data_IF_280118439617
#
_entry.id   IF_280118439617
#
_cell.length_a   1.000
_cell.length_b   1.000
_cell.length_c   1.000
_cell.angle_alpha   90.00
_cell.angle_beta   90.00
_cell.angle_gamma   90.00
#
_symmetry.space_group_name_H-M   'P 1'
#
loop_
_entity.id
_entity.type
_entity.pdbx_description
1 polymer ?
#
# COMPACT_ATOMS: atom_id res chain seq x y z
N UNK A 1 14.76 -25.03 24.04
CA UNK A 1 15.66 -24.60 22.54
C UNK A 1 14.92 -23.53 21.47
N UNK A 2 13.68 -24.14 21.08
CA UNK A 2 12.53 -23.38 19.82
C UNK A 2 12.15 -22.30 20.11
N UNK A 3 11.61 -22.27 21.10
CA UNK A 3 11.01 -20.43 21.38
C UNK A 3 12.40 -19.20 21.34
N UNK A 4 13.66 -19.98 22.12
CA UNK A 4 14.54 -18.75 21.58
C UNK A 4 14.90 -18.20 20.40
N UNK A 5 15.18 -19.21 19.58
CA UNK A 5 15.78 -19.40 17.49
C UNK A 5 14.38 -18.48 16.96
N UNK A 6 13.15 -18.89 17.75
CA UNK A 6 12.22 -17.95 16.93
C UNK A 6 11.85 -16.64 17.17
N UNK A 7 11.70 -16.54 18.04
CA UNK A 7 12.13 -15.02 19.25
C UNK A 7 13.14 -14.11 18.41
N UNK A 8 14.53 -14.74 18.88
CA UNK A 8 15.71 -14.31 17.75
C UNK A 8 15.27 -13.74 16.46
N UNK A 9 14.77 -14.77 15.55
CA UNK A 9 14.47 -14.75 13.85
C UNK A 9 13.05 -13.40 13.84
N UNK A 10 12.41 -13.27 14.95
CA UNK A 10 11.75 -12.30 15.07
C UNK A 10 12.01 -10.43 15.50
N UNK A 11 13.23 -10.88 16.18
CA UNK A 11 13.88 -9.77 16.74
C UNK A 11 15.33 -9.17 15.86
N UNK A 12 15.36 -9.98 15.21
CA UNK A 12 16.18 -10.06 13.94
C UNK A 12 15.55 -8.82 12.39
N UNK A 13 14.46 -9.11 12.19
CA UNK A 13 13.46 -8.81 11.82
C UNK A 13 12.52 -7.62 11.90
N UNK A 14 12.53 -7.01 13.61
CA UNK A 14 12.75 -5.79 13.68
C UNK A 14 13.81 -5.08 12.96
N UNK A 15 14.20 -4.85 11.88
CA UNK A 15 14.72 -3.93 11.29
C UNK A 15 13.62 -2.43 11.81
N UNK A 16 14.20 -1.37 12.60
CA UNK A 16 13.44 -0.07 12.82
C UNK A 16 13.28 1.06 11.39
N UNK A 17 12.29 0.79 11.53
CA UNK A 17 11.51 1.52 10.33
C UNK A 17 11.88 3.16 10.23
N UNK A 18 12.60 3.28 9.11
CA UNK A 18 12.44 5.18 8.96
C UNK A 18 11.44 5.68 9.14
N UNK A 19 11.48 7.00 9.41
CA UNK A 19 10.07 8.14 9.49
C UNK A 19 9.65 8.02 8.49
N UNK A 20 10.42 7.96 7.09
CA UNK A 20 9.51 7.89 5.73
C UNK A 20 9.17 6.45 5.31
N UNK A 21 9.30 5.68 6.20
CA UNK A 21 9.11 4.14 5.73
C UNK A 21 8.03 3.99 6.81
N UNK A 22 7.51 4.76 7.68
CA UNK A 22 6.65 5.08 8.54
C UNK A 22 5.54 6.00 8.05
N UNK A 23 5.74 6.57 7.31
CA UNK A 23 4.95 7.78 7.21
C UNK A 23 4.11 7.09 5.78
N UNK A 24 5.08 5.91 5.00
CA UNK A 24 4.23 5.35 3.90
C UNK A 24 3.40 4.27 4.14
N UNK A 25 3.98 4.02 5.37
CA UNK A 25 2.66 2.86 5.89
C UNK A 25 1.65 3.60 6.34
N UNK A 26 1.44 4.48 7.15
CA UNK A 26 0.52 5.17 7.39
C UNK A 26 -0.38 5.95 6.11
N UNK A 27 0.22 6.51 5.38
CA UNK A 27 -0.69 6.51 3.96
C UNK A 27 -0.63 5.55 3.01
N UNK A 28 -0.51 4.41 3.32
CA UNK A 28 -1.41 3.09 2.62
C UNK A 28 -2.73 3.02 3.44
N UNK A 29 -2.14 2.84 4.66
CA UNK A 29 -3.72 2.05 5.37
C UNK A 29 -4.81 3.35 4.88
N UNK A 30 -4.30 4.32 5.00
CA UNK A 30 -5.09 5.60 4.61
C UNK A 30 -5.69 4.79 2.73
N UNK A 31 -4.84 4.95 2.39
CA UNK A 31 -4.80 4.18 0.51
C UNK A 31 -6.09 3.00 0.68
N UNK A 32 -5.81 2.04 1.42
CA UNK A 32 -6.69 0.77 0.93
C UNK A 32 -8.01 1.44 1.93
N UNK A 33 -8.48 2.30 3.22
CA UNK A 33 -9.63 3.00 3.46
C UNK A 33 -10.25 3.40 2.06
N UNK A 34 -9.73 4.25 1.52
CA UNK A 34 -10.12 5.23 0.60
C UNK A 34 -10.58 3.68 -0.58
N UNK A 35 -9.95 2.79 -0.98
CA UNK A 35 -10.37 1.68 -1.85
C UNK A 35 -11.36 0.92 -1.61
N UNK A 36 -11.44 0.57 -0.18
CA UNK A 36 -12.65 -0.17 0.54
C UNK A 36 -13.76 0.65 0.38
N UNK A 37 -13.96 1.79 0.71
CA UNK A 37 -14.83 3.02 0.53
C UNK A 37 -14.94 3.06 -0.88
N UNK A 38 -14.61 3.38 -1.91
CA UNK A 38 -14.46 3.38 -3.13
C UNK A 38 -15.46 1.90 -3.85
N UNK A 39 -15.64 1.22 -2.96
CA UNK A 39 -16.10 -0.47 -3.33
C UNK A 39 -17.39 -0.25 -3.26
N UNK A 40 -18.17 0.94 -1.82
CA UNK A 40 -19.22 1.18 -1.42
C UNK A 40 -19.82 2.38 -2.07
N UNK A 41 -18.99 3.57 -2.89
CA UNK A 41 -19.50 4.44 -3.21
C UNK A 41 -19.65 4.67 -4.41
N UNK A 42 -18.92 3.30 -5.44
CA UNK A 42 -18.62 3.29 -6.95
C UNK A 42 -17.77 4.17 -7.32
N UNK A 43 -17.51 5.45 -6.04
CA UNK A 43 -16.92 6.91 -6.98
C UNK A 43 -15.19 6.49 -7.87
N UNK A 44 -14.90 6.82 -8.79
CA UNK A 44 -13.32 6.45 -9.81
C UNK A 44 -12.64 7.60 -9.07
N UNK A 45 -13.23 8.82 -8.52
CA UNK A 45 -12.54 9.33 -7.87
C UNK A 45 -11.30 9.01 -6.38
N UNK A 46 -12.24 7.89 -5.80
CA UNK A 46 -12.06 7.34 -4.48
C UNK A 46 -10.91 6.46 -4.88
N UNK A 47 -11.03 5.58 -5.73
CA UNK A 47 -9.88 4.56 -6.41
C UNK A 47 -8.62 5.27 -6.90
N UNK A 48 -8.85 6.15 -7.49
CA UNK A 48 -8.15 6.75 -7.97
C UNK A 48 -6.71 7.45 -6.55
N UNK A 49 -7.65 8.26 -5.58
CA UNK A 49 -6.77 8.72 -4.47
C UNK A 49 -5.77 7.16 -3.75
N UNK A 50 -7.12 6.32 -3.29
CA UNK A 50 -6.81 5.08 -3.25
C UNK A 50 -5.77 4.31 -3.83
N UNK A 51 -5.35 3.98 -4.84
CA UNK A 51 -4.17 3.57 -5.56
C UNK A 51 -2.84 4.54 -5.47
N UNK A 52 -3.26 5.80 -5.27
CA UNK A 52 -1.95 6.56 -5.50
C UNK A 52 -1.86 6.50 -4.09
N UNK A 53 -2.20 6.67 -2.53
CA UNK A 53 -2.17 6.63 -1.54
C UNK A 53 -1.03 4.69 -1.39
N UNK A 54 -2.00 3.87 -1.96
CA UNK A 54 -1.57 2.52 -2.10
C UNK A 54 -0.01 2.29 -2.76
N UNK A 55 0.56 3.03 -3.99
CA UNK A 55 0.84 2.91 -4.25
C UNK A 55 2.54 3.67 -3.41
N UNK A 56 2.52 4.84 -3.02
CA UNK A 56 3.66 5.21 -2.59
C UNK A 56 4.43 4.08 -1.22
N UNK A 57 3.05 3.61 -0.82
CA UNK A 57 3.67 2.72 0.22
C UNK A 57 4.36 1.28 -0.32
N UNK A 58 3.87 0.99 -1.86
CA UNK A 58 4.70 -0.17 -1.93
C UNK A 58 5.89 -0.06 -3.14
N UNK A 59 6.30 1.53 -3.18
CA UNK A 59 7.39 2.03 -3.62
C UNK A 59 8.03 1.97 -2.75
N UNK A 60 7.60 2.72 -1.98
CA UNK A 60 8.85 2.94 -0.42
C UNK A 60 8.99 1.25 -0.09
N UNK A 61 8.68 0.19 -0.12
CA UNK A 61 8.78 -1.17 0.39
C UNK A 61 9.48 -1.72 -0.56
N UNK A 62 10.16 -1.37 -2.01
CA UNK A 62 10.84 -1.68 -3.37
C UNK A 62 9.70 -2.94 -3.65
N UNK A 63 8.31 -3.15 -3.29
CA UNK A 63 7.86 -4.20 -4.10
C UNK A 63 7.46 -3.82 -5.33
N UNK A 64 8.29 -3.89 -6.62
CA UNK A 64 7.82 -3.57 -7.80
C UNK A 64 6.97 -4.22 -8.52
N UNK A 65 7.02 -5.22 -7.95
CA UNK A 65 5.19 -6.07 -8.53
C UNK A 65 4.06 -5.17 -8.18
N UNK A 66 3.98 -5.18 -7.27
CA UNK A 66 2.72 -4.43 -6.53
C UNK A 66 2.75 -2.50 -6.95
N UNK A 67 4.02 -1.79 -6.92
CA UNK A 67 4.44 -1.76 -7.76
C UNK A 67 3.35 -1.43 -9.06
N UNK A 68 3.74 -2.02 -10.53
CA UNK A 68 3.36 -2.42 -11.31
C UNK A 68 1.61 -2.32 -11.33
N UNK A 69 0.94 -3.39 -10.40
CA UNK A 69 -0.04 -3.63 -10.27
C UNK A 69 -1.26 -2.34 -9.86
N UNK A 70 -0.49 -1.88 -9.01
CA UNK A 70 -1.08 0.20 -8.43
C UNK A 70 -0.99 0.71 -9.45
N UNK A 71 -0.16 0.95 -10.71
CA UNK A 71 0.00 1.60 -11.92
C UNK A 71 -1.33 1.36 -13.24
N UNK A 72 -1.20 0.02 -12.97
CA UNK A 72 -2.24 -0.77 -13.81
C UNK A 72 -3.80 -0.24 -13.35
N UNK A 73 -3.92 -0.32 -11.70
CA UNK A 73 -5.35 -0.40 -11.31
C UNK A 73 -5.86 1.39 -11.51
N UNK A 74 -4.59 2.20 -11.23
CA UNK A 74 -5.35 3.71 -11.50
C UNK A 74 -4.95 4.33 -13.08
N UNK A 75 -4.50 3.28 -13.69
CA UNK A 75 -4.73 3.79 -15.11
C UNK A 75 -6.25 3.21 -15.64
N UNK A 76 -6.78 2.08 -15.02
CA UNK A 76 -7.73 1.54 -15.49
C UNK A 76 -9.45 2.79 -15.00
N UNK A 77 -8.57 2.76 -13.32
CA UNK A 77 -9.56 4.00 -13.05
C UNK A 77 -10.06 5.64 -13.40
N UNK A 78 -8.73 5.97 -13.95
CA UNK A 78 -8.60 7.46 -14.56
C UNK A 78 -9.13 6.96 -16.17
N UNK A 79 -9.01 5.54 -16.56
CA UNK A 79 -10.21 5.61 -18.52
C UNK A 79 -11.35 5.54 -17.90
N UNK A 80 -11.95 5.43 -16.69
CA UNK A 80 -12.90 4.76 -16.13
C UNK A 80 -13.63 6.11 -16.17
N UNK A 81 -12.78 7.15 -15.03
CA UNK A 81 -12.95 8.50 -15.15
C UNK A 81 -13.59 9.56 -16.19
N UNK A 82 -12.72 9.71 -17.28
CA UNK A 82 -12.52 10.27 -18.31
C UNK A 82 -13.67 9.84 -19.37
N UNK A 83 -14.10 8.33 -19.98
CA UNK A 83 -15.28 7.67 -20.50
C UNK A 83 -16.35 7.70 -20.23
#
# INVERSE_FOLDING_TARGET
MVKYKILRFLIERKRKLNASERLATRIGYMGAGFLVAAQWTIEPALYIVGFICVGVQTASRKQWNLVALNINGLIAWLKHFIS
#
